data_IF_267259380535
#
_entry.id   IF_267259380535
#
_cell.length_a   1.000
_cell.length_b   1.000
_cell.length_c   1.000
_cell.angle_alpha   90.00
_cell.angle_beta   90.00
_cell.angle_gamma   90.00
#
_symmetry.space_group_name_H-M   'P 1'
#
loop_
_entity.id
_entity.type
_entity.pdbx_description
1 polymer ?
#
# COMPACT_ATOMS: atom_id res chain seq x y z
N UNK A 1 -23.20 26.32 64.95
CA UNK A 1 -21.98 26.32 64.21
C UNK A 1 -22.27 24.77 63.38
N UNK A 2 -22.34 25.20 62.38
CA UNK A 2 -21.79 26.18 60.79
C UNK A 2 -20.80 25.05 60.08
N UNK A 3 -20.86 24.72 58.82
CA UNK A 3 -20.14 23.71 57.53
C UNK A 3 -21.17 22.82 57.32
N UNK A 4 -21.97 22.56 56.51
CA UNK A 4 -21.85 23.14 54.48
C UNK A 4 -20.82 23.16 54.04
N UNK A 5 -21.09 21.96 53.07
CA UNK A 5 -20.49 21.82 52.05
C UNK A 5 -20.70 20.74 51.08
N UNK A 6 -21.34 20.78 50.06
CA UNK A 6 -22.06 20.94 48.48
C UNK A 6 -20.84 20.41 47.33
N UNK A 7 -20.52 19.38 47.02
CA UNK A 7 -20.47 19.40 45.27
C UNK A 7 -20.00 17.85 44.67
N UNK A 8 -21.14 17.92 43.76
CA UNK A 8 -21.01 17.26 42.74
C UNK A 8 -19.83 16.43 41.90
N UNK A 9 -20.05 15.48 41.19
CA UNK A 9 -19.84 15.04 40.02
C UNK A 9 -18.65 13.53 39.63
N UNK A 10 -19.33 12.93 38.95
CA UNK A 10 -18.40 12.61 37.73
C UNK A 10 -17.51 11.09 37.17
N UNK A 11 -18.28 10.20 36.82
CA UNK A 11 -17.47 8.84 36.15
C UNK A 11 -16.60 8.18 36.69
N UNK A 12 -16.64 6.91 36.87
CA UNK A 12 -16.25 5.77 37.59
C UNK A 12 -16.63 4.47 37.08
N UNK A 13 -16.82 3.89 35.66
CA UNK A 13 -16.73 2.64 35.02
C UNK A 13 -16.23 2.28 33.43
N UNK A 14 -15.41 2.45 33.51
CA UNK A 14 -14.52 1.89 32.24
C UNK A 14 -13.85 0.90 32.89
N UNK A 15 -13.81 -0.30 32.89
CA UNK A 15 -13.24 -1.57 32.90
C UNK A 15 -13.90 -2.75 32.62
N UNK A 16 -13.10 -3.58 31.79
CA UNK A 16 -13.78 -5.08 31.57
C UNK A 16 -14.70 -5.07 30.11
N UNK A 17 -14.52 -5.18 29.25
CA UNK A 17 -14.87 -6.18 28.30
C UNK A 17 -13.77 -5.56 27.14
N UNK A 18 -12.34 -5.67 27.07
CA UNK A 18 -11.66 -5.52 25.74
C UNK A 18 -9.97 -6.78 25.66
N UNK A 19 -10.85 -7.90 25.65
CA UNK A 19 -9.97 -8.94 25.03
C UNK A 19 -10.46 -9.99 24.93
N UNK A 20 -10.81 -9.91 23.19
CA UNK A 20 -10.86 -11.12 22.73
C UNK A 20 -10.59 -10.73 20.81
N UNK A 21 -9.91 -10.72 20.23
CA UNK A 21 -9.30 -10.56 18.69
C UNK A 21 -8.49 -9.00 18.65
N UNK A 22 -7.26 -9.10 19.01
CA UNK A 22 -6.72 -7.87 18.38
C UNK A 22 -6.52 -8.43 16.78
N UNK A 23 -7.03 -6.84 16.64
CA UNK A 23 -7.36 -6.37 14.71
C UNK A 23 -6.78 -5.09 15.14
N UNK A 24 -5.34 -4.34 14.60
CA UNK A 24 -5.01 -3.24 14.30
C UNK A 24 -6.34 -2.22 13.74
N UNK A 25 -7.31 -1.67 14.26
CA UNK A 25 -8.22 -1.05 14.18
C UNK A 25 -7.74 0.48 13.85
N UNK A 26 -7.84 0.97 12.52
CA UNK A 26 -7.20 2.72 12.48
C UNK A 26 -8.78 3.07 12.99
N UNK A 27 -8.52 4.00 13.70
CA UNK A 27 -9.78 4.63 14.30
C UNK A 27 -10.53 5.45 13.60
N UNK A 28 -11.52 5.13 12.91
CA UNK A 28 -12.22 5.99 12.54
C UNK A 28 -12.63 7.29 12.92
N UNK A 29 -12.52 8.39 12.07
CA UNK A 29 -12.50 9.85 12.32
C UNK A 29 -14.12 9.96 12.82
N UNK A 30 -14.32 10.64 13.81
CA UNK A 30 -15.55 11.22 14.71
C UNK A 30 -16.87 10.62 14.23
N UNK A 31 -16.93 11.39 12.86
CA UNK A 31 -18.40 11.51 12.52
C UNK A 31 -18.33 9.88 11.62
N UNK A 32 -17.13 9.12 11.34
CA UNK A 32 -17.17 7.54 10.35
C UNK A 32 -17.40 6.20 11.69
N UNK A 33 -17.38 6.84 12.95
CA UNK A 33 -17.83 6.24 14.00
C UNK A 33 -19.14 6.24 13.88
N UNK A 34 -19.91 7.26 14.19
CA UNK A 34 -21.05 7.51 14.62
C UNK A 34 -21.94 6.76 13.03
N UNK A 35 -21.56 7.13 12.63
CA UNK A 35 -22.40 6.28 10.76
C UNK A 35 -22.62 4.78 11.12
N UNK A 36 -20.63 4.20 11.04
CA UNK A 36 -20.63 2.69 11.39
C UNK A 36 -21.54 2.74 12.60
N UNK A 37 -21.92 3.13 13.79
CA UNK A 37 -22.75 2.63 14.80
C UNK A 37 -24.00 2.63 14.68
N UNK A 38 -24.58 3.64 13.91
CA UNK A 38 -26.04 3.86 13.69
C UNK A 38 -26.50 2.39 12.18
N UNK A 39 -25.43 2.65 11.20
CA UNK A 39 -25.97 1.38 10.87
C UNK A 39 -25.65 0.35 10.80
N UNK A 40 -24.92 0.43 12.17
CA UNK A 40 -24.79 -1.19 12.28
C UNK A 40 -23.31 -1.97 11.79
N UNK A 41 -22.76 -1.09 10.88
CA UNK A 41 -21.40 -1.64 10.26
C UNK A 41 -20.52 -2.43 11.05
N UNK A 42 -19.53 -3.18 10.58
CA UNK A 42 -18.90 -3.57 11.47
C UNK A 42 -17.23 -3.74 10.57
N UNK A 43 -16.28 -3.80 11.39
CA UNK A 43 -14.98 -3.76 10.37
C UNK A 43 -14.86 -4.95 9.20
N UNK A 44 -15.58 -5.81 9.73
CA UNK A 44 -15.62 -7.25 8.38
C UNK A 44 -16.43 -6.66 7.28
N UNK A 45 -17.50 -6.24 7.47
CA UNK A 45 -18.68 -5.25 6.68
C UNK A 45 -17.56 -4.67 5.56
N UNK A 46 -16.49 -3.58 6.25
CA UNK A 46 -15.76 -3.12 5.51
C UNK A 46 -14.55 -3.55 4.72
N UNK A 47 -14.07 -4.40 5.40
CA UNK A 47 -12.92 -5.40 4.78
C UNK A 47 -13.61 -6.64 3.10
N UNK A 48 -14.55 -6.76 3.76
CA UNK A 48 -15.87 -7.57 2.58
C UNK A 48 -15.93 -6.49 1.15
N UNK A 49 -15.72 -5.07 1.74
CA UNK A 49 -16.23 -3.80 0.86
C UNK A 49 -14.71 -3.50 0.00
N UNK A 50 -13.53 -3.92 0.54
CA UNK A 50 -12.88 -3.49 -0.09
C UNK A 50 -12.21 -4.75 -0.82
N UNK A 51 -12.28 -5.93 -0.63
CA UNK A 51 -11.85 -7.05 -1.60
C UNK A 51 -13.27 -6.95 -2.58
N UNK A 52 -14.39 -6.38 -2.99
CA UNK A 52 -15.41 -6.00 -3.55
C UNK A 52 -15.81 -4.94 -4.25
N UNK A 53 -15.43 -4.04 -4.04
CA UNK A 53 -15.70 -2.56 -4.35
C UNK A 53 -16.46 -2.30 -5.28
N UNK A 54 -16.78 -3.13 -6.54
CA UNK A 54 -18.20 -3.30 -7.39
C UNK A 54 -19.37 -3.70 -7.03
N UNK A 55 -19.65 -4.39 -6.42
CA UNK A 55 -21.11 -4.91 -5.65
C UNK A 55 -21.03 -4.89 -3.98
N UNK A 56 -21.07 -3.27 -3.30
CA UNK A 56 -21.16 -2.66 -1.71
C UNK A 56 -22.57 -3.66 -1.83
N UNK A 57 -22.91 -3.69 -0.71
CA UNK A 57 -23.95 -4.57 0.44
C UNK A 57 -25.04 -3.09 0.25
N UNK A 58 -25.85 -3.27 0.49
CA UNK A 58 -26.91 -2.03 1.66
C UNK A 58 -26.61 -1.48 2.11
N UNK A 59 -25.95 -1.79 3.28
CA UNK A 59 -25.34 -1.77 5.05
C UNK A 59 -23.90 -0.77 4.22
N UNK A 60 -23.36 -1.09 3.64
CA UNK A 60 -22.54 0.03 3.00
C UNK A 60 -22.64 0.70 2.51
N UNK A 61 -23.43 0.94 1.16
CA UNK A 61 -24.44 2.14 0.72
C UNK A 61 -24.66 2.62 2.05
N UNK A 62 -25.50 2.58 3.03
CA UNK A 62 -25.50 3.81 3.84
C UNK A 62 -24.86 4.37 4.80
N UNK A 63 -23.91 3.32 4.92
CA UNK A 63 -22.89 4.16 5.63
C UNK A 63 -22.14 5.04 4.98
N UNK A 64 -22.13 4.95 3.28
CA UNK A 64 -21.01 5.77 2.63
C UNK A 64 -22.35 7.06 2.54
N UNK A 65 -23.59 6.65 2.20
CA UNK A 65 -24.35 7.59 2.39
C UNK A 65 -24.23 9.00 3.45
N UNK A 66 -24.51 7.54 4.92
CA UNK A 66 -24.34 9.18 6.08
C UNK A 66 -23.02 9.56 6.24
N UNK A 67 -21.77 8.94 5.85
CA UNK A 67 -20.39 9.63 5.44
C UNK A 67 -20.70 10.75 4.84
N UNK A 68 -21.10 11.06 3.50
CA UNK A 68 -21.31 11.78 2.35
C UNK A 68 -21.74 13.37 3.60
N UNK A 69 -23.17 12.95 4.05
CA UNK A 69 -23.64 13.81 4.50
C UNK A 69 -23.34 13.86 5.78
N UNK A 70 -22.28 13.60 6.81
CA UNK A 70 -21.84 13.94 7.89
C UNK A 70 -20.34 14.76 7.56
N UNK A 71 -20.65 14.87 6.18
CA UNK A 71 -18.66 15.16 5.84
C UNK A 71 -19.33 16.88 4.93
N UNK A 72 -20.27 16.73 4.78
CA UNK A 72 -21.44 18.40 4.25
C UNK A 72 -21.07 17.97 2.65
N UNK A 73 -20.60 16.56 2.39
CA UNK A 73 -20.56 16.20 0.60
C UNK A 73 -21.99 16.05 0.29
N UNK A 74 -22.73 15.72 0.89
CA UNK A 74 -24.64 15.56 0.90
C UNK A 74 -25.17 16.63 1.32
N UNK A 75 -25.81 16.88 1.34
CA UNK A 75 -27.20 17.67 1.95
C UNK A 75 -28.32 17.21 2.22
N UNK A 76 -29.15 17.48 3.15
CA UNK A 76 -30.71 17.02 3.81
C UNK A 76 -31.35 16.63 2.32
N UNK A 77 -31.28 17.44 1.37
CA UNK A 77 -32.45 16.93 0.19
C UNK A 77 -31.73 15.64 -0.94
N UNK A 78 -30.06 15.24 -0.53
CA UNK A 78 -29.68 14.00 -1.13
C UNK A 78 -28.75 14.66 -2.22
N UNK A 79 -28.64 16.18 -2.27
CA UNK A 79 -27.87 16.86 -3.29
C UNK A 79 -26.81 16.65 -2.65
N UNK A 80 -25.60 16.34 -4.14
CA UNK A 80 -24.39 16.50 -3.92
C UNK A 80 -23.90 17.71 -3.61
N UNK A 81 -23.09 18.33 -2.90
CA UNK A 81 -21.87 19.47 -2.81
C UNK A 81 -20.65 19.18 -3.46
N UNK A 82 -21.01 19.51 -4.92
CA UNK A 82 -20.16 19.23 -5.85
C UNK A 82 -18.87 20.49 -5.94
N UNK A 83 -19.39 21.49 -5.50
CA UNK A 83 -17.83 22.39 -5.24
C UNK A 83 -17.13 22.40 -3.92
N UNK A 84 -18.06 21.48 -2.89
CA UNK A 84 -16.88 20.69 -1.87
C UNK A 84 -15.87 19.96 -2.27
N UNK A 85 -16.78 18.77 -2.98
CA UNK A 85 -16.00 17.85 -3.65
C UNK A 85 -14.72 18.35 -4.92
N UNK A 86 -14.82 19.22 -5.27
CA UNK A 86 -13.99 20.14 -6.25
C UNK A 86 -12.96 20.27 -5.48
N UNK A 87 -13.07 21.25 -4.03
CA UNK A 87 -11.51 21.66 -3.16
C UNK A 87 -11.47 20.47 -2.74
N UNK A 88 -12.09 19.23 -2.22
CA UNK A 88 -11.47 17.94 -1.52
C UNK A 88 -10.49 17.16 -2.74
N UNK A 89 -10.97 16.97 -3.81
CA UNK A 89 -10.98 16.32 -5.42
C UNK A 89 -9.14 17.23 -5.26
N UNK A 90 -9.18 18.50 -5.47
CA UNK A 90 -7.84 19.60 -5.83
C UNK A 90 -6.49 18.96 -5.40
N UNK A 91 -6.76 18.83 -3.57
CA UNK A 91 -5.60 17.93 -2.68
C UNK A 91 -5.37 16.83 -3.07
N UNK A 92 -5.89 16.04 -3.73
CA UNK A 92 -5.64 14.77 -3.81
C UNK A 92 -4.49 14.48 -4.85
N UNK A 93 -3.34 13.93 -4.46
CA UNK A 93 -2.05 14.62 -4.91
C UNK A 93 -2.13 13.04 -6.44
N UNK A 94 -2.69 12.26 -6.11
CA UNK A 94 -2.32 11.39 -7.12
C UNK A 94 -3.62 11.03 -8.64
N UNK A 95 -4.02 12.32 -8.34
CA UNK A 95 -5.08 12.17 -9.50
C UNK A 95 -4.68 13.25 -10.20
N UNK A 96 -4.78 13.26 -11.71
CA UNK A 96 -4.32 14.19 -12.67
C UNK A 96 -5.49 15.06 -12.70
N UNK A 97 -5.12 16.38 -13.52
CA UNK A 97 -5.95 17.21 -13.91
C UNK A 97 -7.12 17.02 -14.33
N UNK A 98 -7.04 15.99 -15.56
CA UNK A 98 -8.09 15.51 -17.02
C UNK A 98 -9.35 14.45 -15.14
N UNK A 99 -8.31 13.49 -14.50
CA UNK A 99 -9.23 12.89 -13.95
C UNK A 99 -9.67 13.73 -12.73
N UNK A 100 -9.47 14.63 -12.24
CA UNK A 100 -10.13 15.46 -11.64
C UNK A 100 -11.08 16.09 -11.94
N UNK A 101 -11.31 16.90 -13.01
CA UNK A 101 -12.24 17.16 -14.17
C UNK A 101 -13.21 16.44 -14.26
N UNK A 102 -12.85 14.87 -15.22
CA UNK A 102 -13.96 14.13 -15.20
C UNK A 102 -14.80 13.52 -14.11
N UNK A 103 -13.46 13.23 -13.16
CA UNK A 103 -14.50 12.82 -11.63
C UNK A 103 -15.54 13.93 -11.43
N UNK A 104 -15.31 15.03 -10.87
CA UNK A 104 -16.21 16.05 -10.95
C UNK A 104 -17.44 15.94 -11.78
N UNK A 105 -17.29 16.23 -13.00
CA UNK A 105 -18.13 16.16 -14.00
C UNK A 105 -19.18 15.16 -13.59
N UNK A 106 -18.59 13.68 -13.59
CA UNK A 106 -19.91 12.49 -13.24
C UNK A 106 -20.64 12.90 -12.19
N UNK A 107 -20.25 13.80 -10.99
CA UNK A 107 -20.81 13.95 -9.70
C UNK A 107 -21.55 14.80 -10.03
N UNK A 108 -21.71 15.52 -11.27
CA UNK A 108 -22.61 17.04 -11.61
C UNK A 108 -23.67 16.49 -12.55
N UNK A 109 -23.53 14.96 -12.89
CA UNK A 109 -24.50 14.41 -13.41
C UNK A 109 -25.51 13.17 -12.62
N UNK A 110 -24.82 13.61 -11.42
CA UNK A 110 -25.56 12.87 -10.24
C UNK A 110 -26.71 13.45 -9.62
N UNK A 111 -27.98 13.81 -10.11
CA UNK A 111 -29.28 14.09 -9.59
C UNK A 111 -29.40 14.83 -8.13
N UNK A 112 -29.96 13.55 -7.67
CA UNK A 112 -30.26 13.51 -5.81
C UNK A 112 -29.69 11.71 -5.44
N UNK A 113 -29.55 11.73 -4.65
CA UNK A 113 -29.41 10.42 -3.56
C UNK A 113 -29.93 10.40 -2.60
N UNK A 114 -31.63 9.87 -2.85
CA UNK A 114 -32.17 9.50 -1.68
C UNK A 114 -32.30 8.30 -1.14
N UNK A 115 -32.00 7.23 -1.39
CA UNK A 115 -31.96 6.50 -0.55
C UNK A 115 -30.32 5.74 -0.66
N UNK A 116 -30.02 4.56 -0.24
CA UNK A 116 -28.89 4.25 0.31
C UNK A 116 -27.86 3.76 -1.20
N UNK A 117 -29.22 2.50 -1.74
CA UNK A 117 -28.81 2.47 -3.02
C UNK A 117 -28.19 3.33 -3.72
N UNK A 118 -28.70 5.01 -4.12
CA UNK A 118 -28.47 5.79 -5.14
C UNK A 118 -26.84 5.99 -4.87
N UNK A 119 -26.49 5.55 -3.57
CA UNK A 119 -24.48 5.54 -3.64
C UNK A 119 -23.63 4.73 -4.86
N UNK A 120 -24.56 4.12 -5.21
CA UNK A 120 -23.88 3.16 -6.30
C UNK A 120 -23.75 4.14 -7.33
N UNK A 121 -24.38 5.25 -7.69
CA UNK A 121 -23.85 6.54 -8.72
C UNK A 121 -22.62 6.96 -8.18
N UNK A 122 -22.66 7.28 -7.01
CA UNK A 122 -21.12 7.90 -6.54
C UNK A 122 -20.30 7.13 -6.69
N UNK A 123 -19.77 5.79 -6.18
CA UNK A 123 -18.97 4.80 -6.22
C UNK A 123 -18.50 4.21 -7.76
N UNK A 124 -19.64 4.69 -8.98
CA UNK A 124 -19.17 4.20 -10.00
C UNK A 124 -18.32 5.38 -10.87
N UNK A 125 -18.91 6.06 -9.77
CA UNK A 125 -17.70 7.44 -10.52
C UNK A 125 -16.16 7.91 -10.34
N UNK A 126 -16.13 7.06 -8.96
CA UNK A 126 -14.79 6.97 -8.10
C UNK A 126 -14.51 5.30 -8.77
N UNK A 127 -15.00 4.44 -9.42
CA UNK A 127 -14.45 3.45 -9.63
C UNK A 127 -14.16 3.75 -11.15
N UNK A 128 -14.75 4.42 -11.85
CA UNK A 128 -14.53 4.38 -13.44
C UNK A 128 -12.94 5.26 -13.42
N UNK A 129 -12.55 6.35 -12.53
CA UNK A 129 -11.99 7.21 -12.34
C UNK A 129 -10.31 6.58 -11.74
N UNK A 130 -11.01 5.39 -10.38
CA UNK A 130 -9.91 4.68 -9.74
C UNK A 130 -9.17 3.82 -10.59
N UNK A 131 -10.09 2.98 -11.45
CA UNK A 131 -9.65 1.76 -12.48
C UNK A 131 -8.97 2.50 -13.34
N UNK A 132 -8.51 3.51 -13.74
CA UNK A 132 -8.01 4.64 -14.71
C UNK A 132 -6.43 4.95 -13.85
N UNK A 133 -6.41 5.18 -12.63
CA UNK A 133 -5.67 5.31 -11.84
C UNK A 133 -4.48 4.57 -10.97
N UNK A 134 -5.70 3.73 -10.94
CA UNK A 134 -4.83 2.33 -10.91
C UNK A 134 -4.07 1.19 -11.61
N UNK A 135 -4.67 1.25 -12.78
CA UNK A 135 -3.28 1.02 -14.37
C UNK A 135 -1.89 1.92 -13.71
N UNK A 136 -1.16 0.96 -13.67
CA UNK A 136 0.21 1.22 -13.39
C UNK A 136 0.52 2.15 -14.60
N UNK A 137 1.58 3.11 -13.41
CA UNK A 137 1.90 4.31 -14.31
C UNK A 137 2.93 4.51 -15.21
N UNK A 138 2.02 4.48 -16.34
CA UNK A 138 2.40 4.69 -17.63
C UNK A 138 2.26 5.64 -18.02
N UNK A 139 2.94 6.49 -19.18
CA UNK A 139 2.74 7.93 -19.72
C UNK A 139 1.44 8.03 -20.10
N UNK A 140 1.03 9.04 -20.26
CA UNK A 140 -0.49 9.42 -20.74
C UNK A 140 -0.88 8.91 -22.10
N UNK A 141 0.25 8.49 -22.73
CA UNK A 141 0.16 7.71 -24.07
C UNK A 141 -0.62 6.41 -23.94
N UNK A 142 0.56 5.22 -22.99
CA UNK A 142 0.04 4.06 -22.44
C UNK A 142 -1.17 4.21 -21.83
N UNK A 143 -1.78 5.27 -21.21
CA UNK A 143 -3.42 4.95 -20.64
C UNK A 143 -3.96 5.45 -21.39
N UNK A 144 -4.09 5.76 -22.51
CA UNK A 144 -5.23 5.84 -23.52
C UNK A 144 -5.36 4.80 -24.17
N UNK A 145 -4.31 3.83 -24.51
CA UNK A 145 -4.12 2.20 -24.85
C UNK A 145 -5.08 1.52 -24.09
N UNK A 146 -4.49 1.68 -22.82
CA UNK A 146 -5.32 0.46 -21.97
C UNK A 146 -6.72 0.28 -21.70
N UNK A 147 -7.23 1.77 -21.75
CA UNK A 147 -8.39 2.12 -21.64
C UNK A 147 -9.66 1.69 -23.24
N UNK A 148 -8.84 2.07 -23.84
CA UNK A 148 -9.13 1.82 -25.45
C UNK A 148 -9.55 -0.01 -25.59
N UNK A 149 -8.45 -0.32 -24.88
CA UNK A 149 -8.05 -2.17 -25.46
C UNK A 149 -9.29 -2.27 -24.58
N UNK A 150 -9.06 -2.21 -23.26
CA UNK A 150 -9.84 -2.91 -22.12
C UNK A 150 -11.38 -2.92 -22.92
N UNK A 151 -11.79 -1.72 -22.92
CA UNK A 151 -12.93 -1.55 -23.64
C UNK A 151 -13.77 -1.92 -24.79
N UNK A 152 -12.67 -2.04 -25.79
CA UNK A 152 -12.53 -2.66 -27.13
C UNK A 152 -13.17 -4.53 -26.67
N UNK A 153 -12.62 -4.88 -25.69
CA UNK A 153 -12.52 -6.51 -25.21
C UNK A 153 -13.63 -6.39 -24.20
N UNK A 154 -14.12 -5.32 -23.81
CA UNK A 154 -15.21 -5.38 -22.95
C UNK A 154 -14.63 -6.24 -21.70
N UNK A 155 -13.59 -5.74 -20.69
CA UNK A 155 -12.64 -6.08 -19.81
C UNK A 155 -13.50 -5.31 -18.64
N UNK A 156 -14.00 -5.87 -17.89
CA UNK A 156 -13.68 -5.33 -16.51
C UNK A 156 -12.81 -5.79 -14.95
N UNK A 157 -13.26 -4.69 -14.21
CA UNK A 157 -11.71 -4.68 -12.77
C UNK A 157 -12.09 -6.18 -12.59
N UNK A 158 -13.09 -6.97 -12.72
CA UNK A 158 -12.97 -8.40 -11.73
C UNK A 158 -12.25 -9.33 -12.76
N UNK A 159 -12.49 -9.25 -14.32
CA UNK A 159 -11.70 -9.64 -14.63
C UNK A 159 -10.05 -9.41 -14.85
N UNK A 160 -9.66 -8.80 -14.54
CA UNK A 160 -8.18 -7.81 -13.80
C UNK A 160 -8.04 -8.60 -12.65
N UNK A 161 -8.63 -8.32 -12.01
CA UNK A 161 -8.36 -8.53 -10.26
C UNK A 161 -8.32 -10.84 -10.36
N UNK A 162 -8.99 -11.13 -10.92
CA UNK A 162 -8.83 -12.68 -10.99
C UNK A 162 -7.34 -12.65 -12.23
N UNK A 163 -7.38 -12.17 -12.95
CA UNK A 163 -5.93 -12.54 -13.92
C UNK A 163 -4.97 -12.06 -12.76
N UNK A 164 -4.93 -11.09 -11.86
CA UNK A 164 -3.49 -11.03 -10.95
C UNK A 164 -3.88 -12.12 -10.07
N UNK A 165 -4.85 -12.65 -9.36
CA UNK A 165 -4.90 -13.54 -8.41
C UNK A 165 -4.70 -15.24 -9.36
N UNK A 166 -4.39 -15.23 -10.38
CA UNK A 166 -4.50 -16.56 -11.74
C UNK A 166 -3.94 -15.77 -12.73
N UNK A 167 -2.72 -15.65 -13.04
CA UNK A 167 -2.19 -15.72 -14.00
C UNK A 167 -2.01 -16.97 -14.93
N UNK A 168 -2.49 -17.85 -14.58
CA UNK A 168 -1.72 -19.14 -14.98
C UNK A 168 -3.04 -19.82 -15.96
N UNK A 169 -4.39 -19.41 -15.67
CA UNK A 169 -5.18 -19.13 -16.99
C UNK A 169 -5.72 -18.04 -17.09
N UNK A 170 -4.99 -17.19 -18.34
CA UNK A 170 -5.84 -16.23 -18.18
C UNK A 170 -7.38 -15.84 -19.12
N UNK A 171 -8.23 -15.54 -19.16
CA UNK A 171 -9.34 -15.66 -19.65
C UNK A 171 -9.53 -14.93 -20.92
N UNK A 172 -10.18 -15.25 -21.96
CA UNK A 172 -10.07 -15.00 -23.46
C UNK A 172 -10.23 -13.23 -23.40
N UNK A 173 -10.76 -12.55 -22.51
CA UNK A 173 -10.90 -11.21 -22.63
C UNK A 173 -9.47 -10.63 -22.38
N UNK A 174 -8.88 -11.47 -21.17
CA UNK A 174 -7.04 -10.65 -20.97
C UNK A 174 -6.36 -11.24 -22.18
N UNK A 175 -6.48 -12.26 -22.99
CA UNK A 175 -5.31 -12.70 -23.79
C UNK A 175 -5.63 -11.77 -25.25
N UNK A 176 -6.62 -11.38 -25.47
CA UNK A 176 -7.10 -9.92 -26.55
C UNK A 176 -6.77 -9.03 -26.17
N UNK A 177 -6.84 -8.31 -24.54
CA UNK A 177 -6.17 -7.07 -23.82
C UNK A 177 -5.51 -7.17 -24.62
N UNK A 178 -4.10 -7.70 -23.78
CA UNK A 178 -2.90 -7.89 -24.37
C UNK A 178 -2.24 -8.37 -25.62
N UNK A 179 -2.79 -8.67 -26.64
CA UNK A 179 -3.12 -8.35 -27.59
C UNK A 179 -3.01 -7.33 -28.15
N UNK A 180 -4.41 -6.69 -28.23
CA UNK A 180 -4.69 -5.17 -28.63
C UNK A 180 -3.69 -4.33 -28.36
N UNK A 181 -3.05 -3.88 -26.88
CA UNK A 181 -2.11 -3.31 -26.37
C UNK A 181 -1.12 -3.47 -26.89
N UNK A 182 0.06 -4.88 -26.87
CA UNK A 182 0.69 -5.47 -27.72
C UNK A 182 0.50 -4.80 -29.42
N UNK A 183 -0.41 -4.59 -30.25
CA UNK A 183 -0.47 -4.01 -31.49
C UNK A 183 -0.41 -2.70 -31.69
N UNK A 184 -0.54 -1.86 -30.54
CA UNK A 184 -0.99 -0.22 -30.48
C UNK A 184 0.47 0.13 -30.06
N UNK A 185 0.70 -0.54 -29.44
CA UNK A 185 2.24 -0.32 -28.76
C UNK A 185 3.52 -0.25 -30.09
N UNK A 186 3.25 -1.09 -31.08
CA UNK A 186 4.11 -2.07 -31.80
C UNK A 186 4.66 -2.51 -31.66
N UNK A 187 4.43 -3.23 -30.08
CA UNK A 187 4.77 -4.58 -29.56
C UNK A 187 5.35 -5.98 -30.16
N UNK A 188 4.18 -5.72 -31.59
CA UNK A 188 4.24 -7.02 -32.19
C UNK A 188 4.92 -6.48 -33.67
N UNK A 189 5.82 -6.92 -34.30
CA UNK A 189 6.19 -6.53 -35.61
C UNK A 189 4.98 -6.78 -36.81
N UNK A 190 4.92 -6.77 -38.15
CA UNK A 190 4.18 -6.86 -39.37
C UNK A 190 3.93 -8.63 -39.21
N UNK A 191 5.17 -8.98 -38.57
CA UNK A 191 5.21 -11.03 -38.76
C UNK A 191 4.65 -11.44 -37.53
N UNK A 192 3.95 -10.29 -36.83
CA UNK A 192 3.83 -10.80 -35.17
C UNK A 192 4.63 -11.10 -34.44
N UNK A 193 5.94 -11.16 -34.43
CA UNK A 193 6.86 -11.08 -33.82
C UNK A 193 7.22 -10.08 -32.51
N UNK A 194 7.61 -10.71 -31.75
CA UNK A 194 7.78 -9.52 -30.50
C UNK A 194 8.86 -8.82 -30.20
N UNK A 195 8.47 -7.68 -30.28
CA UNK A 195 9.46 -6.94 -29.68
C UNK A 195 9.58 -6.69 -28.16
N UNK A 196 10.97 -7.08 -27.16
CA UNK A 196 10.87 -7.24 -26.03
C UNK A 196 11.01 -6.28 -25.20
N UNK A 197 11.40 -4.96 -26.43
CA UNK A 197 11.22 -3.20 -25.38
C UNK A 197 10.69 -2.89 -25.23
N UNK A 198 9.42 -3.18 -26.22
CA UNK A 198 7.95 -3.06 -26.04
C UNK A 198 6.77 -3.53 -25.36
N UNK A 199 7.45 -4.85 -24.67
CA UNK A 199 7.09 -5.63 -24.23
C UNK A 199 7.10 -5.80 -22.57
N UNK A 200 8.44 -5.26 -22.12
CA UNK A 200 8.70 -4.61 -20.81
C UNK A 200 8.27 -3.95 -20.67
N UNK A 201 7.81 -2.50 -21.28
CA UNK A 201 6.99 -1.37 -20.95
C UNK A 201 5.44 -1.85 -20.96
N UNK A 202 5.11 -2.41 -22.11
CA UNK A 202 3.22 -3.27 -21.67
C UNK A 202 3.35 -4.15 -20.43
N UNK A 203 4.27 -5.02 -19.82
CA UNK A 203 3.95 -5.90 -18.64
C UNK A 203 4.61 -5.08 -17.45
N UNK A 204 5.24 -4.31 -17.38
CA UNK A 204 5.21 -2.99 -16.41
C UNK A 204 3.77 -2.33 -16.38
N UNK A 205 3.00 -2.01 -17.26
CA UNK A 205 1.82 -1.08 -17.55
C UNK A 205 0.77 -2.41 -17.22
N UNK A 206 0.94 -3.93 -17.42
CA UNK A 206 -0.12 -4.62 -16.79
C UNK A 206 -0.17 -5.25 -15.23
N UNK A 207 1.08 -4.47 -14.50
CA UNK A 207 2.00 -5.15 -13.16
C UNK A 207 2.72 -6.19 -13.25
N UNK A 208 2.41 -7.09 -14.46
CA UNK A 208 3.47 -8.06 -14.75
C UNK A 208 4.95 -8.42 -14.17
N UNK A 209 5.43 -7.31 -13.65
CA UNK A 209 6.74 -6.84 -13.20
C UNK A 209 7.23 -6.22 -14.62
N UNK A 210 8.24 -5.33 -13.83
CA UNK A 210 8.69 -4.34 -14.82
C UNK A 210 9.94 -5.12 -16.06
N UNK A 211 10.77 -4.50 -16.14
CA UNK A 211 11.92 -4.51 -17.09
C UNK A 211 13.20 -5.61 -16.65
N UNK A 212 13.26 -6.16 -15.67
CA UNK A 212 13.85 -6.34 -14.56
C UNK A 212 13.39 -8.00 -14.67
N UNK A 213 12.02 -8.35 -15.16
CA UNK A 213 11.32 -9.57 -15.26
C UNK A 213 11.21 -9.99 -16.66
N UNK A 214 10.84 -8.96 -17.39
CA UNK A 214 11.00 -9.40 -18.76
C UNK A 214 12.26 -9.76 -18.91
N UNK A 215 13.76 -9.05 -18.71
CA UNK A 215 15.05 -9.60 -18.77
C UNK A 215 15.65 -11.07 -18.50
N UNK A 216 14.64 -11.25 -16.98
CA UNK A 216 14.43 -12.33 -16.34
C UNK A 216 13.80 -13.66 -17.72
N UNK A 217 13.30 -13.41 -18.24
CA UNK A 217 12.21 -13.82 -19.08
C UNK A 217 12.71 -13.79 -21.18
N UNK A 218 13.80 -13.10 -20.96
CA UNK A 218 14.39 -12.68 -22.40
C UNK A 218 14.07 -14.69 -23.40
N UNK A 219 14.80 -15.18 -23.26
CA UNK A 219 15.24 -16.33 -23.60
C UNK A 219 14.04 -17.02 -23.78
N UNK A 220 12.72 -17.03 -22.86
CA UNK A 220 11.55 -17.59 -22.98
C UNK A 220 10.70 -16.58 -24.07
N UNK A 221 10.98 -15.88 -23.96
CA UNK A 221 9.70 -14.61 -24.60
C UNK A 221 10.50 -14.37 -26.31
N UNK A 222 11.94 -14.92 -26.40
CA UNK A 222 12.49 -14.79 -28.00
C UNK A 222 11.64 -16.37 -29.06
N UNK A 223 11.50 -17.36 -27.88
CA UNK A 223 10.59 -18.58 -28.49
C UNK A 223 9.24 -18.50 -28.67
N UNK A 224 8.86 -17.70 -28.35
CA UNK A 224 7.15 -16.90 -28.02
C UNK A 224 6.98 -17.10 -30.01
N UNK A 225 6.28 -18.14 -30.61
CA UNK A 225 5.87 -17.79 -31.68
C UNK A 225 5.12 -16.76 -32.21
N UNK A 226 4.85 -15.95 -33.00
CA UNK A 226 4.35 -15.17 -33.71
C UNK A 226 2.72 -14.91 -33.19
N UNK A 227 2.50 -13.61 -32.48
CA UNK A 227 1.27 -13.39 -32.30
C UNK A 227 0.26 -13.05 -33.18
N UNK A 228 -0.68 -13.92 -34.01
CA UNK A 228 -1.84 -13.90 -34.71
C UNK A 228 -3.12 -13.49 -34.19
N UNK A 229 -3.25 -13.60 -33.06
CA UNK A 229 -4.37 -14.25 -32.49
C UNK A 229 -4.28 -13.94 -31.07
N UNK A 230 -5.50 -13.57 -29.93
CA UNK A 230 -5.58 -13.50 -28.77
C UNK A 230 -4.85 -14.69 -28.07
N UNK A 231 -5.45 -15.91 -28.35
CA UNK A 231 -4.87 -16.99 -27.46
C UNK A 231 -3.58 -17.38 -27.64
N UNK A 232 -2.80 -16.50 -28.85
CA UNK A 232 -1.27 -16.85 -28.55
C UNK A 232 -0.43 -15.96 -27.59
N UNK A 233 -1.35 -14.72 -27.08
CA UNK A 233 -0.94 -13.90 -26.25
C UNK A 233 -0.66 -15.24 -24.58
N UNK A 234 -1.24 -16.13 -24.54
CA UNK A 234 -0.82 -17.27 -23.56
C UNK A 234 0.42 -17.86 -23.04
N UNK A 235 1.05 -17.68 -24.49
CA UNK A 235 2.75 -18.12 -23.91
C UNK A 235 3.19 -17.21 -23.51
N UNK A 236 2.80 -15.77 -23.64
CA UNK A 236 3.42 -14.50 -23.02
C UNK A 236 3.58 -14.36 -21.61
N UNK A 237 2.24 -14.94 -21.34
CA UNK A 237 1.72 -14.71 -20.03
C UNK A 237 2.66 -16.14 -19.39
N UNK A 238 2.52 -17.43 -19.90
CA UNK A 238 3.47 -18.74 -19.37
C UNK A 238 4.62 -18.22 -19.61
N UNK A 239 5.63 -17.88 -19.76
CA UNK A 239 7.00 -17.25 -19.86
C UNK A 239 6.63 -16.57 -18.75
N UNK A 240 6.32 -15.28 -18.66
CA UNK A 240 6.35 -14.24 -17.32
C UNK A 240 6.04 -15.20 -15.88
N UNK A 241 5.35 -16.02 -16.16
CA UNK A 241 4.98 -16.77 -14.45
C UNK A 241 5.88 -18.23 -14.52
N UNK A 242 6.90 -18.50 -15.25
CA UNK A 242 7.67 -19.47 -14.81
C UNK A 242 9.12 -18.85 -13.99
N UNK A 243 8.69 -17.27 -13.86
CA UNK A 243 9.79 -16.98 -13.09
C UNK A 243 9.27 -16.26 -11.74
N UNK A 244 7.96 -16.15 -11.53
CA UNK A 244 7.45 -15.88 -10.54
C UNK A 244 7.48 -16.44 -9.57
N UNK A 245 7.45 -17.89 -9.71
CA UNK A 245 8.44 -19.12 -8.66
C UNK A 245 9.45 -19.52 -9.02
N UNK A 246 10.86 -19.16 -8.22
CA UNK A 246 12.05 -19.34 -8.51
C UNK A 246 12.08 -20.55 -8.85
N UNK A 247 12.99 -21.36 -10.02
CA UNK A 247 12.74 -22.35 -10.31
C UNK A 247 13.37 -23.22 -9.42
N UNK A 248 13.85 -23.01 -8.30
CA UNK A 248 14.42 -23.88 -6.84
C UNK A 248 12.72 -24.39 -6.29
N UNK A 249 11.91 -23.73 -5.93
CA UNK A 249 10.50 -23.84 -5.48
C UNK A 249 10.06 -24.93 -6.21
N UNK A 250 10.03 -24.42 -7.79
CA UNK A 250 9.09 -25.33 -8.90
C UNK A 250 9.68 -26.71 -8.69
N UNK A 251 10.76 -26.72 -8.44
CA UNK A 251 11.59 -28.13 -8.43
C UNK A 251 11.30 -29.06 -7.22
N UNK A 252 10.58 -28.25 -5.83
CA UNK A 252 10.99 -28.78 -4.52
C UNK A 252 9.48 -28.98 -4.84
N UNK A 253 8.03 -28.34 -5.37
CA UNK A 253 6.60 -28.72 -5.09
C UNK A 253 6.69 -29.90 -6.43
N UNK A 254 7.43 -29.71 -7.51
CA UNK A 254 7.56 -31.19 -7.93
C UNK A 254 7.80 -32.35 -7.48
N UNK A 255 8.86 -32.56 -6.44
CA UNK A 255 9.35 -33.72 -5.64
C UNK A 255 8.34 -33.94 -4.49
N UNK A 256 7.50 -33.11 -4.41
CA UNK A 256 6.42 -33.29 -3.53
C UNK A 256 4.83 -33.79 -3.70
N UNK A 257 5.46 -33.84 -5.14
CA UNK A 257 3.78 -34.42 -6.16
C UNK A 257 2.93 -33.24 -7.18
N UNK A 258 3.30 -32.08 -6.51
CA UNK A 258 2.81 -31.11 -7.34
C UNK A 258 2.97 -30.83 -8.56
N UNK A 259 1.62 -31.40 -9.29
CA UNK A 259 1.68 -31.24 -10.55
C UNK A 259 1.44 -29.81 -10.68
N UNK A 260 2.13 -29.40 -11.93
CA UNK A 260 2.70 -27.79 -13.06
C UNK A 260 0.99 -27.28 -12.55
N UNK A 261 -0.01 -27.97 -13.11
CA UNK A 261 -1.57 -27.30 -13.00
C UNK A 261 -2.07 -26.68 -11.58
N UNK A 262 -1.17 -27.61 -10.73
CA UNK A 262 -1.84 -27.56 -9.47
C UNK A 262 -0.91 -26.55 -8.29
N UNK A 263 0.23 -25.99 -8.66
CA UNK A 263 1.13 -25.74 -7.85
C UNK A 263 0.03 -24.28 -6.60
N UNK A 264 -0.71 -23.65 -7.43
CA UNK A 264 -1.33 -22.94 -6.15
C UNK A 264 -2.69 -23.30 -5.29
N UNK A 265 -2.60 -24.55 -5.88
CA UNK A 265 -3.54 -25.44 -5.09
C UNK A 265 -2.68 -26.39 -3.96
N UNK A 266 -1.90 -26.46 -3.88
CA UNK A 266 -0.33 -26.91 -3.22
C UNK A 266 -0.05 -25.85 -2.23
N UNK A 267 -0.25 -24.65 -3.09
CA UNK A 267 0.35 -23.63 -1.86
C UNK A 267 -1.01 -23.86 -1.12
N UNK A 268 -1.83 -23.63 -1.17
CA UNK A 268 -3.33 -23.70 0.07
C UNK A 268 -3.03 -24.77 0.88
N UNK A 269 -2.55 -25.99 0.19
CA UNK A 269 -2.43 -26.95 0.79
C UNK A 269 -1.29 -27.58 1.93
N UNK A 270 -0.03 -26.77 1.36
CA UNK A 270 0.82 -26.14 1.94
C UNK A 270 0.87 -25.33 3.72
N UNK A 271 0.08 -24.19 3.24
CA UNK A 271 -0.70 -23.71 4.47
C UNK A 271 -1.52 -24.57 5.23
N UNK A 272 -1.99 -25.41 4.73
CA UNK A 272 -2.66 -26.40 6.16
C UNK A 272 -2.54 -27.86 6.54
N UNK A 273 -1.59 -27.94 6.16
CA UNK A 273 -0.63 -29.46 5.91
C UNK A 273 0.83 -29.39 6.81
N UNK A 274 0.73 -29.27 7.77
CA UNK A 274 2.37 -29.26 8.51
C UNK A 274 3.16 -30.06 8.07
N UNK A 275 3.22 -31.43 7.65
CA UNK A 275 3.81 -32.04 7.26
C UNK A 275 4.48 -31.63 5.95
N UNK A 276 3.29 -31.68 4.47
CA UNK A 276 4.16 -31.07 3.07
C UNK A 276 5.13 -29.67 3.54
N UNK A 277 4.30 -28.67 4.29
CA UNK A 277 5.34 -27.42 4.64
C UNK A 277 6.01 -27.91 4.80
N UNK A 278 6.87 -28.32 6.10
CA UNK A 278 7.91 -29.26 6.32
C UNK A 278 8.58 -29.37 5.59
N UNK A 279 8.17 -30.82 4.47
CA UNK A 279 9.13 -31.01 3.63
C UNK A 279 9.44 -30.24 2.25
N UNK A 280 8.46 -29.00 2.20
CA UNK A 280 8.99 -28.14 1.10
C UNK A 280 9.95 -27.14 1.81
N UNK A 281 10.08 -26.56 3.17
CA UNK A 281 10.65 -25.65 3.17
C UNK A 281 12.07 -26.84 3.43
N UNK A 282 12.42 -27.98 3.94
CA UNK A 282 13.57 -28.90 3.64
C UNK A 282 13.95 -28.73 2.55
N UNK A 283 13.35 -28.86 1.47
CA UNK A 283 13.76 -29.15 -0.35
C UNK A 283 13.95 -27.86 -0.62
N UNK A 284 13.62 -26.79 0.14
CA UNK A 284 14.17 -25.58 -0.38
C UNK A 284 15.27 -24.80 0.33
N UNK A 285 15.55 -25.27 1.65
CA UNK A 285 16.68 -24.83 2.59
C UNK A 285 17.57 -25.95 1.70
N UNK A 286 17.45 -27.16 1.24
CA UNK A 286 18.46 -28.33 0.95
C UNK A 286 18.84 -27.50 -0.48
N UNK A 287 18.47 -27.28 -1.15
CA UNK A 287 18.53 -26.80 -2.85
C UNK A 287 19.37 -25.24 -2.25
N UNK A 288 19.73 -24.41 -1.47
CA UNK A 288 20.65 -23.48 -0.80
C UNK A 288 21.87 -23.91 0.16
N UNK A 289 21.71 -24.97 0.11
CA UNK A 289 22.33 -25.90 1.03
C UNK A 289 22.80 -25.61 2.22
N UNK A 290 21.27 -24.79 3.24
CA UNK A 290 21.52 -24.42 4.30
C UNK A 290 21.15 -25.75 4.98
N UNK A 291 20.45 -26.61 5.00
CA UNK A 291 20.54 -27.81 5.64
C UNK A 291 20.63 -29.31 4.68
N UNK A 292 21.61 -29.80 5.22
CA UNK A 292 21.90 -31.12 4.80
C UNK A 292 20.90 -31.82 4.28
N UNK A 293 21.26 -33.42 3.35
CA UNK A 293 20.06 -34.27 3.31
C UNK A 293 19.35 -35.05 4.55
N UNK A 294 19.62 -34.87 5.66
CA UNK A 294 19.17 -35.43 6.94
C UNK A 294 18.06 -34.21 7.03
N UNK A 295 18.40 -32.74 7.18
CA UNK A 295 17.62 -31.76 7.53
C UNK A 295 18.44 -31.21 8.68
N UNK A 296 19.54 -31.75 9.16
CA UNK A 296 20.30 -30.97 10.01
C UNK A 296 20.92 -29.64 9.51
N UNK A 297 20.81 -28.32 10.02
CA UNK A 297 21.22 -27.11 9.65
C UNK A 297 22.83 -26.89 9.31
N UNK A 298 23.16 -26.41 7.72
CA UNK A 298 24.24 -26.51 7.75
C UNK A 298 24.95 -25.14 8.04
N UNK A 299 25.42 -24.82 9.18
CA UNK A 299 25.93 -23.41 9.85
C UNK A 299 27.28 -23.19 9.29
N UNK A 300 28.20 -23.32 8.48
CA UNK A 300 28.74 -23.23 7.70
C UNK A 300 28.40 -22.46 6.50
N UNK A 301 27.36 -23.09 5.92
CA UNK A 301 27.44 -22.38 4.76
C UNK A 301 25.92 -21.36 5.13
N UNK A 302 25.61 -21.19 6.56
CA UNK A 302 24.48 -20.62 7.17
C UNK A 302 25.27 -19.00 7.01
N UNK A 303 26.55 -19.41 7.69
CA UNK A 303 27.77 -18.24 8.11
C UNK A 303 28.29 -17.96 6.68
N UNK A 304 28.23 -18.48 5.89
CA UNK A 304 28.39 -18.13 4.27
C UNK A 304 27.78 -17.22 3.59
N UNK A 305 26.57 -17.70 3.67
CA UNK A 305 25.15 -17.00 3.02
C UNK A 305 25.07 -15.72 3.77
N UNK A 306 24.84 -15.80 4.90
CA UNK A 306 24.73 -14.52 5.89
C UNK A 306 26.01 -13.40 5.09
N UNK A 307 27.54 -14.25 5.44
CA UNK A 307 28.72 -13.25 5.14
C UNK A 307 28.53 -12.67 3.39
N UNK A 308 28.01 -13.82 3.05
CA UNK A 308 27.69 -13.44 0.95
C UNK A 308 26.34 -12.34 1.32
N UNK A 309 25.38 -12.30 2.15
CA UNK A 309 24.63 -11.53 1.85
C UNK A 309 24.66 -10.12 2.34
N UNK A 310 25.94 -9.99 3.71
CA UNK A 310 26.54 -8.86 4.12
C UNK A 310 27.43 -8.39 3.12
N UNK A 311 28.35 -9.13 2.57
CA UNK A 311 29.73 -9.06 1.65
C UNK A 311 28.48 -8.29 0.57
N UNK A 312 28.41 -7.29 0.14
CA UNK A 312 28.37 -6.71 -1.19
C UNK A 312 29.82 -6.07 -1.48
N UNK A 313 30.55 -6.27 -2.69
CA UNK A 313 32.10 -5.73 -2.78
C UNK A 313 32.30 -4.36 -2.69
N UNK A 314 33.32 -4.50 -1.84
CA UNK A 314 33.61 -2.91 -1.47
C UNK A 314 34.49 -2.22 -2.52
N UNK A 315 34.35 -3.00 -3.64
CA UNK A 315 34.52 -2.11 -5.15
C UNK A 315 33.57 -1.30 -5.90
N UNK A 316 31.98 -2.26 -5.63
CA UNK A 316 30.84 -1.35 -6.29
C UNK A 316 30.19 -0.36 -4.72
N UNK A 317 30.83 -0.25 -3.54
CA UNK A 317 30.64 0.97 -2.21
C UNK A 317 31.02 2.39 -3.00
N UNK A 318 31.39 2.92 -3.60
CA UNK A 318 31.66 3.91 -4.15
C UNK A 318 30.61 5.34 -4.94
N UNK A 319 29.18 4.54 -4.60
CA UNK A 319 28.24 5.23 -5.19
C UNK A 319 27.19 5.27 -4.20
N UNK A 320 27.11 4.44 -3.28
CA UNK A 320 25.24 4.18 -2.05
C UNK A 320 25.94 3.98 -0.95
N UNK A 321 25.10 4.52 -0.03
CA UNK A 321 24.98 4.43 1.51
C UNK A 321 24.16 3.42 1.85
N UNK A 322 24.82 2.42 2.45
CA UNK A 322 24.39 1.27 3.32
C UNK A 322 22.28 1.33 3.55
N UNK A 323 21.66 0.76 2.78
CA UNK A 323 20.06 1.07 3.20
C UNK A 323 19.79 0.30 4.45
N UNK A 324 20.43 -1.16 5.25
CA UNK A 324 19.92 -1.41 6.00
C UNK A 324 20.33 -1.13 7.55
N UNK A 325 21.36 -1.03 7.66
CA UNK A 325 22.41 -0.26 9.11
C UNK A 325 21.36 1.01 9.43
N UNK A 326 20.61 2.01 8.59
CA UNK A 326 20.57 3.22 8.13
C UNK A 326 18.86 3.05 8.70
N UNK A 327 18.12 1.87 8.81
CA UNK A 327 16.90 2.08 9.18
C UNK A 327 16.40 2.17 10.49
N UNK A 328 16.23 3.20 11.02
CA UNK A 328 16.09 3.63 12.39
C UNK A 328 14.82 2.66 13.28
N UNK A 329 13.90 2.33 12.39
CA UNK A 329 12.89 1.38 12.74
C UNK A 329 13.25 0.05 13.18
N UNK A 330 14.29 -0.71 12.40
CA UNK A 330 15.22 -1.99 12.60
C UNK A 330 15.62 -1.80 14.19
N UNK A 331 16.67 -0.38 13.87
CA UNK A 331 17.65 -0.35 15.00
C UNK A 331 17.03 0.14 16.23
N UNK A 332 15.44 0.53 16.79
CA UNK A 332 15.16 0.69 18.05
C UNK A 332 14.11 -0.62 17.87
N UNK A 333 13.92 -1.34 17.20
CA UNK A 333 13.16 -2.19 17.64
C UNK A 333 11.21 -1.57 17.08
N UNK A 334 11.23 -0.87 16.52
CA UNK A 334 9.61 -0.41 16.52
C UNK A 334 8.94 -0.63 15.59
N UNK A 335 8.10 -1.61 15.45
CA UNK A 335 7.12 -2.03 14.66
C UNK A 335 5.71 -0.99 14.47
N UNK A 336 5.40 -0.64 15.19
CA UNK A 336 4.00 0.43 15.37
C UNK A 336 4.42 1.82 15.29
N UNK A 337 4.35 2.71 14.00
CA UNK A 337 4.58 4.14 14.09
C UNK A 337 3.20 4.91 14.61
N UNK A 338 2.25 4.49 14.48
CA UNK A 338 1.14 5.26 14.94
C UNK A 338 1.93 5.52 16.01
N UNK A 339 0.58 6.75 15.98
CA UNK A 339 1.18 8.02 17.44
C UNK A 339 0.70 7.41 19.03
N UNK A 340 -0.57 6.50 18.72
CA UNK A 340 -0.81 5.48 20.33
C UNK A 340 0.52 4.95 20.43
N UNK A 341 0.91 4.09 19.28
CA UNK A 341 1.41 3.24 19.48
C UNK A 341 2.94 3.59 20.40
N UNK A 342 3.56 4.87 19.68
CA UNK A 342 5.06 5.31 20.22
C UNK A 342 4.26 6.31 21.48
N UNK A 343 3.13 6.73 21.53
CA UNK A 343 3.01 6.97 23.27
C UNK A 343 2.52 5.70 23.83
N UNK A 344 2.80 4.76 23.79
CA UNK A 344 2.59 3.61 24.28
C UNK A 344 3.84 2.98 25.07
N UNK A 345 4.81 3.16 24.19
CA UNK A 345 6.75 3.26 24.14
C UNK A 345 6.77 3.88 24.71
N UNK A 346 7.11 5.33 24.65
CA UNK A 346 7.34 6.51 25.45
C UNK A 346 7.10 6.12 27.10
N UNK A 347 6.33 5.35 27.29
CA UNK A 347 6.00 5.52 28.84
C UNK A 347 6.39 4.13 28.94
N UNK A 348 7.15 2.84 28.61
CA UNK A 348 7.62 1.77 28.70
C UNK A 348 9.49 1.92 28.56
N UNK A 349 9.56 2.38 27.09
CA UNK A 349 11.18 2.74 26.97
C UNK A 349 10.86 4.15 26.28
N UNK A 350 11.25 4.98 26.87
CA UNK A 350 11.30 6.79 26.23
C UNK A 350 12.83 6.64 25.61
N UNK A 351 14.01 6.06 26.42
CA UNK A 351 15.27 6.46 25.38
C UNK A 351 15.13 5.89 23.81
N UNK A 352 14.41 4.49 24.04
CA UNK A 352 14.15 3.71 22.64
C UNK A 352 13.38 5.02 21.47
N UNK A 353 12.42 5.23 21.96
CA UNK A 353 11.56 5.71 21.15
C UNK A 353 11.91 7.48 21.01
N UNK A 354 13.09 8.08 21.60
CA UNK A 354 13.65 9.57 21.97
C UNK A 354 14.90 9.02 21.08
N UNK A 355 15.94 8.17 20.76
CA UNK A 355 16.66 7.97 19.93
C UNK A 355 16.44 7.03 18.41
N UNK A 356 14.93 6.81 19.02
CA UNK A 356 14.33 6.18 17.19
C UNK A 356 13.91 7.87 16.88
N UNK A 357 13.65 8.51 17.32
CA UNK A 357 12.98 10.00 16.95
C UNK A 357 14.31 10.96 16.43
N UNK A 358 15.50 10.79 17.10
CA UNK A 358 16.95 11.41 16.77
C UNK A 358 17.26 10.99 15.27
N UNK A 359 17.53 9.38 15.14
CA UNK A 359 17.59 9.05 14.04
C UNK A 359 16.68 9.26 13.08
N UNK A 360 15.20 9.23 13.09
CA UNK A 360 14.74 9.93 12.01
C UNK A 360 14.38 11.55 11.51
N UNK A 361 14.80 12.36 12.60
CA UNK A 361 15.39 13.46 12.50
C UNK A 361 17.21 13.70 11.40
N UNK A 362 17.58 13.20 12.26
CA UNK A 362 19.30 13.08 11.73
C UNK A 362 19.06 12.79 9.91
N UNK A 363 18.35 11.45 9.53
CA UNK A 363 18.05 10.80 8.45
C UNK A 363 17.81 12.11 7.30
N UNK A 364 16.93 12.65 8.28
CA UNK A 364 15.95 13.30 7.28
C UNK A 364 15.77 14.99 7.03
N UNK A 365 17.44 15.51 7.37
CA UNK A 365 17.68 16.38 7.72
C UNK A 365 17.42 17.63 8.50
N UNK A 366 16.48 17.14 9.42
CA UNK A 366 15.75 17.66 10.47
C UNK A 366 16.35 18.27 11.16
N UNK A 367 17.39 17.55 11.74
CA UNK A 367 18.75 17.74 12.40
C UNK A 367 19.79 17.31 11.08
N UNK A 368 20.94 18.27 11.17
CA UNK A 368 22.14 18.17 10.24
C UNK A 368 23.22 17.32 11.06
N UNK A 369 23.91 17.03 10.55
CA UNK A 369 25.17 16.60 10.34
C UNK A 369 26.19 17.06 12.07
N UNK A 370 25.77 18.67 11.92
CA UNK A 370 26.63 19.23 13.11
C UNK A 370 25.25 19.24 14.07
N UNK A 371 24.38 18.80 14.41
CA UNK A 371 23.49 18.63 15.27
C UNK A 371 22.48 19.55 15.35
N UNK A 372 22.31 20.56 14.53
CA UNK A 372 21.93 21.68 14.18
C UNK A 372 20.28 21.42 13.76
N UNK A 373 18.99 22.09 14.22
CA UNK A 373 17.81 21.84 13.69
C UNK A 373 17.67 22.66 12.47
N UNK A 374 17.59 22.36 11.59
CA UNK A 374 16.75 22.74 10.40
C UNK A 374 15.59 23.27 10.31
N UNK A 375 15.70 24.72 10.43
CA UNK A 375 14.53 25.81 11.02
C UNK A 375 13.39 25.95 9.68
N UNK A 376 14.04 25.85 8.36
CA UNK A 376 13.07 25.80 7.46
C UNK A 376 12.19 24.60 7.50
N UNK A 377 13.22 23.47 7.14
CA UNK A 377 12.14 22.17 7.48
C UNK A 377 11.26 21.42 8.75
N UNK A 378 11.41 21.93 9.83
CA UNK A 378 11.11 21.73 10.73
C UNK A 378 9.42 22.77 10.77
N UNK A 379 9.61 24.00 10.03
CA UNK A 379 8.33 25.06 9.59
C UNK A 379 7.81 24.42 8.44
N UNK A 380 7.83 23.70 7.22
CA UNK A 380 6.96 23.10 6.90
C UNK A 380 6.34 22.11 7.36
N UNK A 381 7.19 21.30 8.29
CA UNK A 381 6.60 20.43 8.86
C UNK A 381 5.21 20.88 10.25
N UNK A 382 5.67 22.06 10.83
CA UNK A 382 4.49 22.64 11.51
C UNK A 382 3.28 22.47 10.89
N UNK A 383 3.47 23.44 9.86
CA UNK A 383 2.13 24.13 9.10
C UNK A 383 1.91 22.86 8.40
N UNK A 384 2.46 21.82 7.78
CA UNK A 384 1.84 20.80 7.14
C UNK A 384 0.88 19.72 7.92
N UNK A 385 1.15 19.51 9.47
CA UNK A 385 0.95 18.30 9.78
C UNK A 385 0.09 18.43 11.36
N UNK A 386 0.60 20.11 11.61
CA UNK A 386 0.14 20.57 13.34
C UNK A 386 -1.29 21.61 13.30
N UNK A 387 -1.61 21.77 11.86
CA UNK A 387 -2.64 22.86 11.77
C UNK A 387 -2.79 23.77 13.08
N UNK A 388 -1.13 24.51 13.44
CA UNK A 388 -1.29 25.49 14.36
C UNK A 388 -1.61 27.04 14.17
N UNK A 389 -2.21 27.49 14.98
CA UNK A 389 -2.61 29.20 14.68
C UNK A 389 -1.48 29.91 14.18
N UNK A 390 -1.16 30.63 13.79
CA UNK A 390 0.03 31.81 13.29
C UNK A 390 0.47 31.94 14.33
N UNK A 391 0.52 32.08 15.44
CA UNK A 391 0.82 33.04 16.81
C UNK A 391 1.54 31.90 17.23
N UNK A 392 1.03 30.69 17.83
CA UNK A 392 1.20 28.87 17.86
C UNK A 392 2.75 28.56 17.07
N UNK A 393 2.60 28.75 15.84
CA UNK A 393 3.26 28.39 15.21
C UNK A 393 4.93 29.23 15.10
N UNK A 394 4.50 30.56 15.38
CA UNK A 394 5.35 31.41 15.71
C UNK A 394 6.30 31.42 16.94
N UNK A 395 5.46 30.73 17.72
CA UNK A 395 5.98 30.45 18.89
C UNK A 395 6.95 29.25 19.16
N UNK A 396 6.59 28.31 18.31
CA UNK A 396 7.02 27.31 18.27
C UNK A 396 8.38 27.18 17.52
N UNK A 397 8.33 28.12 16.32
CA UNK A 397 9.66 28.15 15.79
C UNK A 397 10.87 29.30 16.81
N UNK A 398 10.31 29.72 17.38
CA UNK A 398 11.07 30.71 18.01
C UNK A 398 11.69 29.83 19.46
N UNK A 399 11.28 28.75 19.81
CA UNK A 399 11.36 28.05 21.09
C UNK A 399 12.46 27.22 20.30
N UNK A 400 12.25 26.72 18.71
CA UNK A 400 13.05 25.49 18.37
C UNK A 400 14.71 26.33 17.86
N UNK A 401 14.44 28.18 17.09
CA UNK A 401 15.78 28.62 16.82
C UNK A 401 16.35 28.46 18.27
N UNK A 402 15.89 29.10 19.28
CA UNK A 402 16.99 28.80 20.88
C UNK A 402 17.15 27.99 21.21
N UNK A 403 17.01 26.59 20.59
CA UNK A 403 17.70 24.99 20.83
C UNK A 403 19.18 24.92 20.71
N UNK A 404 19.77 24.60 21.51
CA UNK A 404 21.45 24.01 21.03
C UNK A 404 21.56 22.94 20.38
N UNK A 405 22.38 22.23 20.19
CA UNK A 405 22.56 20.93 19.04
C UNK A 405 21.79 19.75 19.63
N UNK A 406 21.71 18.92 18.95
CA UNK A 406 20.95 17.63 19.50
C UNK A 406 21.35 16.42 19.18
N UNK A 407 22.53 16.45 20.01
CA UNK A 407 23.90 15.88 20.05
C UNK A 407 23.23 14.09 20.21
N UNK A 408 22.47 14.59 21.51
CA UNK A 408 22.05 12.83 22.13
C UNK A 408 20.58 12.62 21.76
N UNK A 409 20.15 11.83 22.33
CA UNK A 409 18.62 11.35 21.62
C UNK A 409 17.55 11.98 23.04
N UNK A 410 18.11 12.23 24.37
CA UNK A 410 17.78 13.02 24.98
C UNK A 410 17.16 14.68 24.36
N UNK A 411 18.42 14.98 23.72
CA UNK A 411 18.13 16.50 23.35
C UNK A 411 16.63 16.39 22.60
N UNK A 412 16.04 15.42 21.84
CA UNK A 412 14.76 15.71 21.31
C UNK A 412 13.56 15.32 22.16
N UNK A 413 13.68 15.17 23.59
CA UNK A 413 12.62 16.11 24.66
C UNK A 413 12.72 17.06 24.07
N UNK A 414 13.61 18.23 23.85
CA UNK A 414 13.64 19.67 23.71
C UNK A 414 12.77 19.90 22.77
N UNK A 415 12.54 19.26 21.26
CA UNK A 415 12.13 19.52 20.03
C UNK A 415 10.61 18.95 20.37
N UNK A 416 10.58 17.95 21.24
CA UNK A 416 9.03 17.88 21.48
C UNK A 416 8.24 19.01 22.02
N UNK A 417 8.93 19.03 23.26
CA UNK A 417 8.54 20.35 24.16
C UNK A 417 8.19 21.40 23.60
N UNK A 418 9.06 22.00 22.49
CA UNK A 418 8.53 23.46 21.76
C UNK A 418 7.66 22.97 20.88
N UNK A 419 7.37 21.80 20.30
CA UNK A 419 6.34 21.52 19.30
C UNK A 419 4.86 21.05 19.77
N UNK A 420 4.87 21.01 21.36
CA UNK A 420 3.93 19.91 21.96
C UNK A 420 3.31 21.45 22.70
N UNK A 421 3.77 22.25 23.42
CA UNK A 421 3.68 23.22 24.84
C UNK A 421 2.93 24.34 23.71
N UNK A 422 2.85 24.56 22.50
CA UNK A 422 2.13 25.66 21.62
C UNK A 422 1.01 25.42 21.29
N UNK A 423 0.42 23.99 21.82
CA UNK A 423 -0.90 23.61 21.46
C UNK A 423 -1.70 23.84 22.52
N UNK A 424 -1.41 24.26 24.03
CA UNK A 424 -2.03 24.63 25.35
C UNK A 424 -1.88 25.91 25.06
N UNK A 425 -3.18 26.42 24.14
CA UNK A 425 -4.22 27.92 24.78
C UNK A 425 -5.45 27.72 24.08
#
# INVERSE_FOLDING_TARGET
MVSASICVGILGVISLVSTVRGEVVRPFRKFEAECAREIGVTWKDIEEYRSNVTNPSEKILCFLKCKFHANGNLDEYGLLNVELLRTKIDRWPRFTKSMKTELIKCFEDIEVVKVCGDMRKVIECFSEIMFQSNLPRSTPHFREFQVDCAQTVGLTWEDIQTFHSDMSNPSPKIMCYIKCFLTRENGTDNSGSLDLEIISRVMNSLGLGGERRVLQHRECLKRIPPIKECKDTKAIVECLEEGRVPHRHIKCLRQLGAKRRNLIQFEKELLTNSEKNLLYLKCMYQKDSLVDKNGELNYEMMDENIHKMIQIPEKEIKAVPNAEEDRCDLRYNINDFSWPGLKKRLKKTPEDVLCFLNCVYKRTGRVDVGAKINLAMMKDDIEKYLNLTTVAEKSAITCLKGLGPIETCANIKQILFCVTKTKVK
#
